data_IF_128945019170
#
_entry.id   IF_128945019170
#
_cell.length_a   1.000
_cell.length_b   1.000
_cell.length_c   1.000
_cell.angle_alpha   90.00
_cell.angle_beta   90.00
_cell.angle_gamma   90.00
#
_symmetry.space_group_name_H-M   'P 1'
#
loop_
_entity.id
_entity.type
_entity.pdbx_description
1 polymer ?
#
# COMPACT_ATOMS: atom_id res chain seq x y z
N UNK A 1 27.85 12.45 -18.83
CA UNK A 1 26.40 12.91 -17.76
C UNK A 1 27.37 12.70 -16.72
N UNK A 2 27.53 13.81 -16.06
CA UNK A 2 27.94 14.04 -14.72
C UNK A 2 27.41 12.90 -13.42
N UNK A 3 28.43 12.88 -12.12
CA UNK A 3 27.85 11.71 -11.31
C UNK A 3 26.40 12.51 -10.28
N UNK A 4 27.45 13.98 -10.15
CA UNK A 4 26.29 14.52 -9.71
C UNK A 4 24.59 14.94 -10.16
N UNK A 5 24.59 14.79 -11.41
CA UNK A 5 23.00 14.34 -12.35
C UNK A 5 22.64 13.49 -11.93
N UNK A 6 23.66 12.08 -12.07
CA UNK A 6 22.62 10.91 -11.94
C UNK A 6 22.16 10.90 -10.02
N UNK A 7 22.55 11.16 -9.46
CA UNK A 7 22.62 11.26 -7.69
C UNK A 7 21.20 12.32 -7.74
N UNK A 8 21.18 13.21 -8.25
CA UNK A 8 19.80 14.05 -8.45
C UNK A 8 18.93 13.52 -9.08
N UNK A 9 18.72 13.00 -10.34
CA UNK A 9 18.19 11.95 -10.89
C UNK A 9 17.64 11.08 -10.20
N UNK A 10 18.17 10.29 -9.55
CA UNK A 10 17.81 9.16 -8.49
C UNK A 10 17.02 9.54 -7.99
N UNK A 11 17.73 10.84 -6.97
CA UNK A 11 16.79 11.22 -5.56
C UNK A 11 15.19 11.09 -5.88
N UNK A 12 15.33 12.27 -7.26
CA UNK A 12 13.87 13.05 -7.74
C UNK A 12 13.17 11.56 -8.11
N UNK A 13 13.67 10.42 -8.35
CA UNK A 13 12.80 9.41 -9.12
C UNK A 13 12.46 8.62 -7.30
N UNK A 14 12.92 8.50 -6.38
CA UNK A 14 13.03 7.42 -5.70
C UNK A 14 11.84 8.94 -4.64
N UNK A 15 11.75 9.74 -5.03
CA UNK A 15 10.62 10.78 -4.28
C UNK A 15 9.73 10.47 -4.72
N UNK A 16 9.53 10.69 -6.35
CA UNK A 16 8.18 10.29 -6.90
C UNK A 16 7.96 9.07 -7.11
N UNK A 17 8.54 8.18 -6.91
CA UNK A 17 8.47 6.90 -6.70
C UNK A 17 7.67 6.37 -4.65
N UNK A 18 7.85 6.95 -4.10
CA UNK A 18 7.51 7.19 -2.81
C UNK A 18 5.80 8.05 -3.07
N UNK A 19 5.84 9.05 -3.37
CA UNK A 19 4.50 9.61 -3.30
C UNK A 19 3.41 9.01 -4.05
N UNK A 20 3.39 8.35 -5.44
CA UNK A 20 2.97 7.35 -5.83
C UNK A 20 2.66 6.28 -4.98
N UNK A 21 3.50 5.92 -4.31
CA UNK A 21 3.11 4.45 -2.89
C UNK A 21 2.42 4.99 -1.88
N UNK A 22 2.45 6.40 -1.72
CA UNK A 22 1.95 6.95 -0.63
C UNK A 22 0.25 7.52 -0.64
N UNK A 23 0.00 8.04 -2.05
CA UNK A 23 -0.90 8.06 -2.23
C UNK A 23 -2.36 7.55 -2.45
N UNK A 24 -2.12 6.42 -2.83
CA UNK A 24 -3.32 5.62 -2.60
C UNK A 24 -3.15 4.92 -1.12
N UNK A 25 -2.91 4.84 -0.18
CA UNK A 25 -2.91 5.01 0.80
C UNK A 25 -3.50 6.02 1.83
N UNK A 26 -3.16 7.12 1.73
CA UNK A 26 -4.24 8.61 1.59
C UNK A 26 -5.85 8.23 1.41
N UNK A 27 -5.65 7.94 0.28
CA UNK A 27 -6.85 7.55 -0.74
C UNK A 27 -7.67 6.50 0.18
N UNK A 28 -7.58 5.63 0.76
CA UNK A 28 -8.21 4.70 1.58
C UNK A 28 -8.67 5.19 3.13
N UNK A 29 -7.47 5.76 3.17
CA UNK A 29 -7.79 6.55 5.37
C UNK A 29 -9.30 7.29 4.73
N UNK A 30 -9.02 8.57 3.51
CA UNK A 30 -10.07 9.01 2.89
C UNK A 30 -11.42 8.32 2.45
N UNK A 31 -11.61 7.07 2.06
CA UNK A 31 -12.92 6.42 1.36
C UNK A 31 -13.40 5.84 2.76
N UNK A 32 -12.64 5.17 3.53
CA UNK A 32 -12.96 4.61 5.04
C UNK A 32 -13.77 6.06 6.03
N UNK A 33 -13.36 6.71 6.24
CA UNK A 33 -13.59 8.03 6.78
C UNK A 33 -15.24 8.73 6.05
N UNK A 34 -14.97 8.82 4.76
CA UNK A 34 -16.27 8.90 4.28
C UNK A 34 -17.23 8.10 4.48
N UNK A 35 -17.34 6.92 4.21
CA UNK A 35 -18.19 5.96 4.23
C UNK A 35 -18.24 5.17 5.41
N UNK A 36 -18.05 6.35 6.85
CA UNK A 36 -18.05 5.45 7.97
C UNK A 36 -17.84 4.38 8.06
N UNK A 37 -16.65 3.83 7.57
CA UNK A 37 -15.93 2.66 7.56
C UNK A 37 -14.51 2.45 8.53
N UNK A 38 -14.58 1.23 9.87
CA UNK A 38 -13.83 1.49 10.56
C UNK A 38 -12.60 1.01 10.12
N UNK A 39 -11.41 1.34 10.11
CA UNK A 39 -10.29 1.20 9.67
C UNK A 39 -9.31 -0.11 10.31
N UNK A 40 -9.50 -0.39 11.20
CA UNK A 40 -8.92 -1.99 12.41
C UNK A 40 -9.98 -2.99 12.42
N UNK A 41 -9.47 -4.16 11.63
CA UNK A 41 -9.95 -5.60 12.55
C UNK A 41 -9.16 -6.04 13.16
N UNK A 42 -9.26 -7.40 13.52
CA UNK A 42 -8.64 -8.14 14.73
C UNK A 42 -7.72 -8.24 14.41
N UNK A 43 -6.77 -8.05 13.13
CA UNK A 43 -5.00 -7.68 12.91
C UNK A 43 -5.04 -6.97 12.81
N UNK A 44 -4.25 -5.98 12.73
CA UNK A 44 -3.73 -4.20 11.91
C UNK A 44 -2.19 -4.29 12.16
N UNK A 45 -1.36 -4.93 12.38
CA UNK A 45 -0.04 -5.15 12.27
C UNK A 45 0.54 -6.62 11.44
N UNK A 46 1.91 -6.23 11.32
CA UNK A 46 2.65 -6.93 10.55
C UNK A 46 2.52 -6.69 8.69
N UNK A 47 3.31 -8.10 8.11
CA UNK A 47 3.40 -7.54 6.53
C UNK A 47 1.98 -7.71 5.92
N UNK A 48 1.89 -7.27 4.77
CA UNK A 48 1.33 -6.89 4.35
C UNK A 48 1.11 -8.28 3.21
N UNK A 49 0.69 -9.19 2.89
CA UNK A 49 1.02 -10.60 2.11
C UNK A 49 -0.19 -10.10 0.94
N UNK A 50 0.54 -9.65 -0.50
CA UNK A 50 -0.19 -9.65 -1.34
C UNK A 50 -0.56 -10.68 -2.24
N UNK A 51 0.59 -11.64 -2.98
CA UNK A 51 -0.07 -12.39 -3.89
C UNK A 51 0.32 -14.29 -2.46
N UNK A 52 -1.16 -14.70 -2.80
CA UNK A 52 -1.84 -15.47 -1.66
C UNK A 52 -0.85 -16.94 -1.93
N UNK A 53 0.38 -17.05 -1.25
CA UNK A 53 1.34 -18.96 -0.93
C UNK A 53 0.56 -19.40 -0.36
N UNK A 54 -0.37 -19.32 0.53
CA UNK A 54 -1.11 -20.14 1.75
C UNK A 54 -2.40 -19.85 1.97
N UNK A 55 -3.17 -21.30 2.08
CA UNK A 55 -4.44 -21.51 2.33
C UNK A 55 -5.05 -20.64 3.43
N UNK A 56 -3.93 -20.74 4.29
CA UNK A 56 -4.49 -20.25 6.04
C UNK A 56 -4.00 -18.46 5.99
N UNK A 57 -3.33 -18.12 5.06
CA UNK A 57 -3.40 -16.57 5.16
C UNK A 57 -5.00 -15.92 4.62
N UNK A 58 -5.99 -16.25 4.10
CA UNK A 58 -7.09 -16.09 3.50
C UNK A 58 -8.06 -16.56 4.48
N UNK A 59 -8.21 -16.46 5.64
CA UNK A 59 -9.05 -16.65 6.48
C UNK A 59 -9.21 -15.88 7.77
N UNK A 60 -8.37 -15.10 7.55
CA UNK A 60 -8.60 -14.18 8.39
C UNK A 60 -8.39 -12.38 8.40
N UNK A 61 -9.23 -12.25 8.51
CA UNK A 61 -9.94 -10.58 8.25
C UNK A 61 -9.35 -9.85 8.88
N UNK A 62 -8.40 -8.69 8.49
CA UNK A 62 -7.15 -8.23 8.99
C UNK A 62 -7.46 -6.60 9.01
N UNK A 63 -9.03 -6.23 8.96
CA UNK A 63 -9.51 -5.40 8.77
C UNK A 63 -9.74 -4.61 7.28
N UNK A 64 -10.57 -3.55 7.46
CA UNK A 64 -10.89 -2.92 6.10
C UNK A 64 -9.99 -2.38 5.01
N UNK A 65 -8.98 -1.29 5.97
CA UNK A 65 -7.22 -0.44 5.51
C UNK A 65 -6.84 -1.38 4.79
N UNK A 66 -6.81 -2.53 5.93
CA UNK A 66 -5.74 -3.96 5.29
C UNK A 66 -6.08 -4.26 3.77
N UNK A 67 -6.80 -4.96 3.67
CA UNK A 67 -8.03 -5.21 2.81
C UNK A 67 -8.28 -4.49 1.55
N UNK A 68 -8.04 -3.42 2.20
CA UNK A 68 -8.57 -2.12 1.06
C UNK A 68 -6.97 -2.05 0.12
N UNK A 69 -6.15 -1.91 1.03
CA UNK A 69 -4.36 -1.80 0.51
C UNK A 69 -3.85 -2.75 -0.41
N UNK A 70 -4.69 -4.38 0.45
CA UNK A 70 -4.21 -5.12 -0.75
C UNK A 70 -4.67 -5.47 -1.89
N UNK A 71 -6.18 -5.05 -2.18
CA UNK A 71 -6.88 -5.14 -3.16
C UNK A 71 -6.06 -4.12 -4.24
N UNK A 72 -5.81 -2.80 -4.20
CA UNK A 72 -4.97 -1.80 -4.39
C UNK A 72 -3.57 -2.61 -4.89
N UNK A 73 -2.58 -3.10 -4.10
CA UNK A 73 -1.37 -3.75 -4.11
C UNK A 73 -1.55 -4.70 -5.57
N UNK A 74 -2.47 -5.45 -5.14
CA UNK A 74 -2.65 -6.40 -6.69
C UNK A 74 -2.97 -5.77 -7.47
N UNK A 75 -3.33 -5.00 -8.11
CA UNK A 75 -3.48 -3.92 -9.54
C UNK A 75 -1.96 -4.05 -9.55
N UNK A 76 -1.09 -3.57 -9.06
CA UNK A 76 0.49 -2.79 -9.42
C UNK A 76 1.38 -4.41 -9.71
N UNK A 77 1.01 -5.33 -9.31
CA UNK A 77 1.56 -6.61 -9.87
C UNK A 77 1.36 -7.08 -11.99
N UNK A 78 -0.11 -6.48 -12.30
CA UNK A 78 -0.14 -6.62 -13.36
C UNK A 78 0.87 -5.42 -14.14
#
# INVERSE_FOLDING_TARGET
MFIEQQLDTGRVKQITENRNKIKPIIEAILLCGRQNISLRGHRDDGRLVITKSDDNDLKNNEGNFREILRYRAQGDLN
#
